data_IF_230441527586
#
_entry.id   IF_230441527586
#
_cell.length_a   1.000
_cell.length_b   1.000
_cell.length_c   1.000
_cell.angle_alpha   90.00
_cell.angle_beta   90.00
_cell.angle_gamma   90.00
#
_symmetry.space_group_name_H-M   'P 1'
#
loop_
_entity.id
_entity.type
_entity.pdbx_description
1 polymer ?
#
# COMPACT_ATOMS: atom_id res chain seq x y z
N UNK A 1 -4.76 15.62 -36.92
CA UNK A 1 -3.64 15.45 -36.40
C UNK A 1 -2.37 16.08 -35.55
N UNK A 2 -2.98 16.71 -34.76
CA UNK A 2 -2.27 17.43 -33.16
C UNK A 2 -2.13 16.64 -32.33
N UNK A 3 -2.70 15.56 -31.90
CA UNK A 3 -3.08 14.52 -31.14
C UNK A 3 -1.65 13.44 -30.61
N UNK A 4 -1.40 13.62 -31.81
CA UNK A 4 0.22 12.63 -31.52
C UNK A 4 0.97 13.28 -30.11
N UNK A 5 1.47 14.50 -30.25
CA UNK A 5 2.34 15.02 -29.15
C UNK A 5 1.94 14.51 -27.91
N UNK A 6 0.43 14.76 -28.01
CA UNK A 6 -0.07 14.26 -26.40
C UNK A 6 0.18 12.95 -26.30
N UNK A 7 -0.68 12.14 -27.13
CA UNK A 7 -0.29 10.62 -26.78
C UNK A 7 1.24 10.19 -26.45
N UNK A 8 1.95 11.01 -27.30
CA UNK A 8 3.41 10.55 -26.99
C UNK A 8 4.05 10.90 -25.29
N UNK A 9 3.35 11.85 -25.20
CA UNK A 9 3.87 12.54 -23.94
C UNK A 9 2.90 11.89 -22.67
N UNK A 10 1.64 11.81 -23.08
CA UNK A 10 0.88 10.30 -21.87
C UNK A 10 1.81 9.16 -21.87
N UNK A 11 2.34 8.38 -23.00
CA UNK A 11 3.32 7.66 -23.35
C UNK A 11 4.23 7.90 -22.11
N UNK A 12 5.23 8.69 -22.75
CA UNK A 12 6.68 8.79 -21.72
C UNK A 12 5.87 9.23 -20.46
N UNK A 13 5.03 9.72 -19.84
CA UNK A 13 4.49 10.21 -18.56
C UNK A 13 4.42 8.52 -17.90
N UNK A 14 3.46 7.96 -18.31
CA UNK A 14 3.11 6.44 -17.67
C UNK A 14 4.05 5.47 -18.36
N UNK A 15 5.60 5.58 -18.55
CA UNK A 15 6.28 4.96 -18.82
C UNK A 15 7.25 5.57 -17.74
N UNK A 16 7.68 6.34 -17.57
CA UNK A 16 8.25 7.17 -16.26
C UNK A 16 7.56 6.45 -14.90
N UNK A 17 6.49 7.13 -14.79
CA UNK A 17 6.03 6.40 -13.58
C UNK A 17 5.97 4.68 -13.57
N UNK A 18 5.66 3.94 -14.27
CA UNK A 18 6.01 2.08 -14.37
C UNK A 18 7.78 2.03 -13.88
N UNK A 19 8.30 2.93 -14.79
CA UNK A 19 10.30 2.59 -14.16
C UNK A 19 10.17 3.03 -12.86
N UNK A 20 10.03 3.82 -12.43
CA UNK A 20 10.06 4.93 -11.36
C UNK A 20 9.40 3.62 -10.23
N UNK A 21 8.43 2.89 -10.26
CA UNK A 21 8.01 1.86 -9.24
C UNK A 21 7.92 0.60 -9.71
N UNK A 22 8.55 0.21 -10.72
CA UNK A 22 10.00 -1.19 -10.76
C UNK A 22 11.57 -0.93 -10.35
N UNK A 23 11.86 -0.17 -10.79
CA UNK A 23 13.21 0.44 -10.61
C UNK A 23 13.11 0.67 -8.64
N UNK A 24 12.50 0.89 -7.53
CA UNK A 24 12.27 1.62 -6.85
C UNK A 24 11.49 -0.11 -5.87
N UNK A 25 11.19 -1.10 -6.15
CA UNK A 25 11.07 -2.34 -6.01
C UNK A 25 12.28 -3.03 -6.54
N UNK A 26 12.53 -2.96 -7.32
CA UNK A 26 14.11 -3.59 -7.44
C UNK A 26 15.30 -3.50 -6.72
N UNK A 27 15.15 -2.13 -6.41
CA UNK A 27 16.50 -1.44 -5.35
C UNK A 27 16.16 -2.15 -4.55
N UNK A 28 14.53 -2.02 -3.99
CA UNK A 28 14.33 -2.71 -2.42
C UNK A 28 14.97 -4.37 -2.30
N UNK A 29 14.62 -4.99 -3.29
CA UNK A 29 14.86 -6.51 -3.53
C UNK A 29 16.56 -6.70 -3.29
N UNK A 30 17.18 -6.34 -4.25
CA UNK A 30 18.51 -5.40 -4.69
C UNK A 30 19.36 -5.41 -3.03
N UNK A 31 18.95 -5.20 -2.40
CA UNK A 31 19.19 -4.76 -0.95
C UNK A 31 18.77 -5.61 0.19
N UNK A 32 17.52 -5.78 0.12
CA UNK A 32 17.11 -6.58 1.52
C UNK A 32 16.62 -8.31 1.72
N UNK A 33 16.78 -8.59 0.14
CA UNK A 33 16.40 -9.99 -0.50
C UNK A 33 14.96 -10.88 0.03
N UNK A 34 14.17 -9.88 0.67
CA UNK A 34 12.95 -10.41 0.84
C UNK A 34 12.00 -9.31 0.47
N UNK A 35 10.89 -10.03 -0.41
CA UNK A 35 9.79 -8.96 -0.91
C UNK A 35 8.75 -9.14 0.24
N UNK A 36 8.80 -8.03 1.03
CA UNK A 36 7.57 -7.97 1.89
C UNK A 36 6.15 -7.51 1.26
N UNK A 37 5.54 -8.50 0.78
CA UNK A 37 3.97 -8.60 0.81
C UNK A 37 3.13 -7.88 1.12
N UNK A 38 3.36 -7.91 2.49
CA UNK A 38 2.33 -7.62 2.91
C UNK A 38 2.11 -5.76 4.02
N UNK A 39 3.12 -5.11 3.20
CA UNK A 39 3.17 -3.83 2.84
C UNK A 39 1.78 -3.16 2.28
N UNK A 40 1.77 -3.61 1.11
CA UNK A 40 0.28 -3.42 -0.01
C UNK A 40 -1.51 -4.33 0.60
N UNK A 41 -0.53 -5.23 1.37
CA UNK A 41 -1.85 -5.64 1.97
C UNK A 41 -2.24 -5.06 3.14
N UNK A 42 -1.93 -4.79 3.91
CA UNK A 42 -1.91 -3.61 4.83
C UNK A 42 -2.38 -2.23 4.57
N UNK A 43 -1.95 -2.01 3.52
CA UNK A 43 -2.66 -0.59 2.83
C UNK A 43 -3.42 -1.17 2.41
N UNK A 44 -4.24 -1.74 1.79
CA UNK A 44 -5.75 -2.24 1.18
C UNK A 44 -6.52 -2.59 2.33
N UNK A 45 -6.51 -3.09 3.24
CA UNK A 45 -6.72 -3.81 4.62
C UNK A 45 -7.15 -2.31 5.71
N UNK A 46 -6.66 -1.12 5.80
CA UNK A 46 -6.32 -0.05 5.84
C UNK A 46 -7.68 0.63 5.06
N UNK A 47 -7.30 1.11 3.62
CA UNK A 47 -8.28 1.60 2.92
C UNK A 47 -9.88 0.84 3.06
N UNK A 48 -9.93 -0.18 3.12
CA UNK A 48 -11.27 -1.06 3.27
C UNK A 48 -11.69 -1.03 4.98
N UNK A 49 -11.11 -0.71 5.76
CA UNK A 49 -11.27 0.07 7.05
C UNK A 49 -12.00 1.36 7.25
N UNK A 50 -11.05 2.00 6.74
CA UNK A 50 -12.06 3.62 6.35
C UNK A 50 -13.04 3.82 5.32
N UNK A 51 -12.94 2.97 4.54
CA UNK A 51 -14.21 3.23 3.56
C UNK A 51 -15.72 2.34 4.27
N UNK A 52 -15.22 1.60 5.06
CA UNK A 52 -16.31 0.82 5.72
C UNK A 52 -16.76 1.57 7.21
N UNK A 53 -15.86 2.36 7.69
CA UNK A 53 -16.38 3.08 9.23
C UNK A 53 -16.79 4.46 8.65
N UNK A 54 -16.83 4.94 7.36
CA UNK A 54 -17.40 5.77 6.86
C UNK A 54 -18.81 5.73 5.93
N UNK A 55 -18.88 4.84 5.85
CA UNK A 55 -20.45 3.95 5.16
C UNK A 55 -21.30 3.98 6.42
N UNK A 56 -20.51 3.36 7.56
CA UNK A 56 -21.43 3.12 8.66
C UNK A 56 -21.63 3.90 9.83
N UNK A 57 -20.71 5.01 9.75
CA UNK A 57 -20.76 6.34 10.37
C UNK A 57 -21.34 7.46 9.92
N UNK A 58 -20.85 7.80 8.60
CA UNK A 58 -21.36 8.86 7.59
C UNK A 58 -20.67 10.27 8.49
N UNK A 59 -19.79 9.92 9.27
CA UNK A 59 -18.42 10.71 10.08
C UNK A 59 -17.13 10.81 9.93
N UNK A 60 -16.30 11.41 8.72
CA UNK A 60 -15.22 11.40 8.25
C UNK A 60 -13.87 11.30 9.47
N UNK A 61 -14.36 12.62 10.58
CA UNK A 61 -13.55 12.09 11.57
C UNK A 61 -13.44 11.39 12.85
N UNK A 62 -14.55 10.78 12.81
CA UNK A 62 -14.20 9.09 13.29
C UNK A 62 -14.10 8.47 13.09
N UNK A 63 -13.95 8.07 11.86
CA UNK A 63 -13.50 7.15 10.45
C UNK A 63 -12.05 7.17 10.52
N UNK A 64 -11.36 8.99 10.84
CA UNK A 64 -10.59 8.90 10.73
C UNK A 64 -9.27 8.71 11.70
N UNK A 65 -10.04 8.68 12.87
CA UNK A 65 -9.36 7.77 14.47
C UNK A 65 -9.20 6.68 14.79
N UNK A 66 -10.40 6.15 14.30
CA UNK A 66 -10.59 4.92 14.62
C UNK A 66 -10.29 3.90 13.86
N UNK A 67 -10.01 4.16 12.45
CA UNK A 67 -9.42 3.48 11.60
C UNK A 67 -8.07 2.69 11.42
N UNK A 68 -7.05 4.24 12.13
CA UNK A 68 -5.63 3.61 12.41
C UNK A 68 -5.44 2.80 13.71
N UNK A 69 -6.22 3.24 14.22
CA UNK A 69 -6.39 2.15 15.72
C UNK A 69 -6.66 1.01 15.55
N UNK A 70 -7.75 0.64 14.97
CA UNK A 70 -8.03 -1.15 14.44
C UNK A 70 -7.07 -1.34 13.69
N UNK A 71 -6.02 -0.94 12.59
CA UNK A 71 -5.02 -1.23 11.77
C UNK A 71 -4.38 -1.74 12.68
N UNK A 72 -3.98 -0.70 13.48
CA UNK A 72 -2.30 -0.97 14.92
C UNK A 72 -2.91 -2.23 15.32
N UNK A 73 -4.07 -2.57 16.04
CA UNK A 73 -4.24 -3.69 16.31
C UNK A 73 -4.25 -5.05 15.17
N UNK A 74 -4.85 -4.73 14.28
CA UNK A 74 -4.45 -6.17 13.21
C UNK A 74 -2.62 -6.22 13.57
N UNK A 75 -2.16 -4.85 13.45
CA UNK A 75 -0.80 -5.18 12.55
C UNK A 75 -0.26 -5.82 13.94
N UNK A 76 0.15 -5.57 15.16
CA UNK A 76 -0.11 -5.93 16.22
C UNK A 76 -0.07 -7.36 16.20
N UNK A 77 -1.25 -7.87 16.05
CA UNK A 77 -1.59 -9.38 16.32
C UNK A 77 -0.64 -10.07 14.59
N UNK A 78 -0.30 -9.44 13.95
CA UNK A 78 0.19 -9.89 12.92
C UNK A 78 1.59 -10.32 13.22
N UNK A 79 1.87 -8.98 13.60
CA UNK A 79 3.57 -9.59 13.99
C UNK A 79 3.65 -10.58 15.89
N UNK A 80 2.54 -10.54 15.93
CA UNK A 80 2.77 -11.21 17.46
C UNK A 80 2.73 -13.19 16.91
N UNK A 81 1.76 -12.90 15.50
CA UNK A 81 1.34 -14.40 15.57
C UNK A 81 2.58 -14.96 14.36
N UNK A 82 2.21 -14.51 13.71
CA UNK A 82 3.19 -15.30 12.24
C UNK A 82 4.67 -14.17 12.07
N UNK A 83 4.89 -13.37 12.74
CA UNK A 83 6.64 -12.68 12.15
C UNK A 83 7.33 -13.14 13.25
N UNK A 84 6.87 -13.42 14.57
CA UNK A 84 7.31 -13.91 15.78
C UNK A 84 8.00 -15.71 15.56
N UNK A 85 6.56 -15.54 14.97
CA UNK A 85 7.48 -17.66 14.70
C UNK A 85 7.98 -17.61 13.77
N UNK A 86 8.30 -16.72 12.28
CA UNK A 86 8.64 -17.12 11.24
C UNK A 86 10.33 -16.51 12.20
N UNK A 87 10.75 -15.59 13.03
CA UNK A 87 11.33 -15.24 13.32
C UNK A 87 12.58 -16.23 14.63
N UNK A 88 11.90 -17.42 14.12
CA UNK A 88 12.70 -18.31 15.49
C UNK A 88 13.95 -19.29 14.87
N UNK A 89 14.75 -18.99 14.02
CA UNK A 89 15.98 -18.92 13.60
C UNK A 89 16.47 -17.98 12.89
#
# INVERSE_FOLDING_TARGET
>A
MSDIPVFFLHGLVYAGLLFLVSSGLTLVFGIMNVLNLAHAAFYMLGAYFSYSLLAATGNFWLSLIVCPSLLFLVGAAVERFLLRRVHVY
#
